data_IF_330024103107
#
_entry.id   IF_330024103107
#
_cell.length_a   1.000
_cell.length_b   1.000
_cell.length_c   1.000
_cell.angle_alpha   90.00
_cell.angle_beta   90.00
_cell.angle_gamma   90.00
#
_symmetry.space_group_name_H-M   'P 1'
#
loop_
_entity.id
_entity.type
_entity.pdbx_description
1 polymer ?
#
# COMPACT_ATOMS: atom_id res chain seq x y z
N UNK A 1 8.90 -9.22 31.69
CA UNK A 1 8.75 -9.58 30.04
C UNK A 1 8.39 -8.86 29.04
N UNK A 2 8.87 -7.82 28.71
CA UNK A 2 8.62 -6.61 27.42
C UNK A 2 9.21 -6.37 26.49
N UNK A 3 10.21 -7.24 25.82
CA UNK A 3 11.04 -7.05 25.02
C UNK A 3 10.93 -6.63 23.67
N UNK A 4 9.68 -7.36 22.84
CA UNK A 4 9.43 -7.89 21.79
C UNK A 4 8.91 -7.06 20.61
N UNK A 5 7.75 -5.97 21.25
CA UNK A 5 7.01 -5.36 20.76
C UNK A 5 7.46 -4.26 19.64
N UNK A 6 8.65 -3.74 19.83
CA UNK A 6 9.24 -3.58 18.58
C UNK A 6 9.77 -3.43 17.16
N UNK A 7 10.12 -4.20 17.26
CA UNK A 7 10.82 -5.49 15.83
C UNK A 7 9.85 -6.22 15.53
N UNK A 8 8.59 -6.84 16.09
CA UNK A 8 7.76 -7.39 15.82
C UNK A 8 6.28 -6.40 14.72
N UNK A 9 6.30 -5.07 15.09
CA UNK A 9 6.03 -4.13 14.29
C UNK A 9 6.48 -3.94 12.83
N UNK A 10 7.81 -3.78 12.99
CA UNK A 10 8.21 -3.59 11.74
C UNK A 10 8.52 -4.18 11.02
N UNK A 11 8.43 -5.79 11.20
CA UNK A 11 8.03 -7.06 10.38
C UNK A 11 6.59 -6.68 9.94
N UNK A 12 5.73 -6.55 10.62
CA UNK A 12 4.35 -6.78 10.31
C UNK A 12 4.03 -5.80 9.30
N UNK A 13 5.21 -4.70 9.08
CA UNK A 13 4.66 -3.42 7.90
C UNK A 13 5.48 -3.95 6.76
N UNK A 14 6.09 -4.79 7.34
CA UNK A 14 6.84 -5.31 5.72
C UNK A 14 6.27 -6.45 4.90
N UNK A 15 5.84 -7.36 5.73
CA UNK A 15 4.68 -8.08 5.37
C UNK A 15 3.21 -7.58 5.39
N UNK A 16 2.64 -6.72 5.59
CA UNK A 16 1.66 -6.03 5.13
C UNK A 16 1.64 -5.12 3.98
N UNK A 17 3.19 -5.04 3.59
CA UNK A 17 3.59 -3.70 2.14
C UNK A 17 3.99 -4.87 1.11
N UNK A 18 4.40 -6.13 1.61
CA UNK A 18 4.66 -7.71 0.52
C UNK A 18 3.41 -8.02 0.23
N UNK A 19 2.57 -8.45 0.82
CA UNK A 19 1.44 -8.80 0.41
C UNK A 19 0.20 -7.90 -0.36
N UNK A 20 0.29 -6.74 0.32
CA UNK A 20 -0.59 -5.69 -0.20
C UNK A 20 -0.01 -5.34 -1.43
N UNK A 21 1.10 -5.28 -1.78
CA UNK A 21 1.32 -4.91 -3.20
C UNK A 21 1.14 -5.37 -4.63
N UNK A 22 0.98 -7.10 -3.72
CA UNK A 22 0.36 -8.53 -4.74
C UNK A 22 -1.27 -8.23 -4.92
N UNK A 23 -1.74 -7.92 -3.63
CA UNK A 23 -3.20 -7.80 -3.67
C UNK A 23 -3.90 -6.79 -4.36
N UNK A 24 -3.03 -5.68 -4.58
CA UNK A 24 -3.70 -4.23 -5.53
C UNK A 24 -2.90 -4.68 -6.53
N UNK A 25 -2.08 -5.34 -7.18
CA UNK A 25 -1.93 -5.51 -8.34
C UNK A 25 -3.00 -6.18 -9.05
N UNK A 26 -3.24 -7.36 -8.35
CA UNK A 26 -4.58 -8.20 -8.76
C UNK A 26 -6.02 -7.22 -9.06
N UNK A 27 -6.05 -6.55 -7.31
CA UNK A 27 -7.21 -5.93 -7.80
C UNK A 27 -7.40 -4.54 -8.60
N UNK A 28 -6.08 -4.09 -9.03
CA UNK A 28 -5.87 -3.01 -10.54
C UNK A 28 -6.07 -3.62 -11.66
N UNK A 29 -5.67 -4.73 -11.82
CA UNK A 29 -5.82 -5.83 -12.94
C UNK A 29 -7.28 -6.07 -13.41
N UNK A 30 -7.99 -6.68 -12.12
CA UNK A 30 -9.07 -6.97 -11.94
C UNK A 30 -10.02 -5.79 -12.32
N UNK A 31 -10.21 -4.52 -12.06
CA UNK A 31 -10.48 -3.37 -12.30
C UNK A 31 -10.44 -3.07 -13.50
N UNK A 32 -9.25 -2.87 -14.03
CA UNK A 32 -8.96 -2.73 -15.50
C UNK A 32 -10.04 -3.40 -16.57
N UNK A 33 -9.27 -5.03 -15.65
CA UNK A 33 -9.41 -5.68 -17.37
C UNK A 33 -11.70 -6.07 -16.90
N UNK A 34 -12.28 -5.67 -16.08
CA UNK A 34 -13.93 -5.58 -15.88
C UNK A 34 -14.01 -4.13 -16.81
N UNK A 35 -13.48 -3.16 -16.57
CA UNK A 35 -13.67 -2.09 -17.00
C UNK A 35 -13.17 -1.71 -18.78
N UNK A 36 -12.14 -2.29 -19.08
CA UNK A 36 -11.80 -2.43 -20.23
C UNK A 36 -11.71 -3.83 -20.72
N UNK A 37 -12.43 -4.77 -21.17
CA UNK A 37 -12.71 -6.64 -21.61
C UNK A 37 -11.42 -6.29 -22.72
N UNK A 38 -12.10 -5.23 -23.92
CA UNK A 38 -11.07 -5.21 -25.68
C UNK A 38 -9.57 -4.56 -25.47
N UNK A 39 -8.46 -4.96 -25.15
CA UNK A 39 -7.56 -4.40 -25.15
C UNK A 39 -7.22 -3.21 -26.79
N UNK A 40 -7.98 -3.24 -27.51
CA UNK A 40 -7.48 -2.79 -28.55
C UNK A 40 -9.44 -1.55 -29.04
N UNK A 41 -9.71 -1.19 -27.81
CA UNK A 41 -10.46 0.01 -27.82
C UNK A 41 -9.74 1.01 -26.62
N UNK A 42 -8.55 1.28 -26.95
CA UNK A 42 -8.47 2.19 -26.13
C UNK A 42 -8.53 3.73 -25.39
N UNK A 43 -9.21 3.31 -24.22
CA UNK A 43 -9.62 4.29 -23.33
C UNK A 43 -9.25 6.00 -24.10
N UNK A 44 -10.14 6.40 -23.90
CA UNK A 44 -9.61 7.83 -23.72
C UNK A 44 -8.45 8.50 -22.88
N UNK A 45 -8.12 9.80 -23.33
CA UNK A 45 -6.96 10.08 -21.87
C UNK A 45 -7.12 10.23 -20.91
N UNK A 46 -8.63 11.17 -20.42
CA UNK A 46 -9.21 11.69 -19.66
C UNK A 46 -9.62 10.58 -18.88
N UNK A 47 -9.93 8.81 -18.74
CA UNK A 47 -10.52 8.03 -18.66
C UNK A 47 -9.52 7.22 -17.84
N UNK A 48 -8.12 7.02 -19.00
CA UNK A 48 -6.86 7.18 -17.97
C UNK A 48 -6.24 7.95 -16.67
N UNK A 49 -6.51 8.95 -17.41
CA UNK A 49 -6.57 9.92 -15.58
C UNK A 49 -7.46 9.42 -14.66
N UNK A 50 -8.29 9.12 -14.89
CA UNK A 50 -9.21 9.08 -14.05
C UNK A 50 -9.18 7.74 -13.26
N UNK A 51 -8.71 6.36 -14.30
CA UNK A 51 -8.02 5.45 -13.25
C UNK A 51 -6.99 5.58 -12.61
N UNK A 52 -5.59 5.78 -13.41
CA UNK A 52 -4.91 6.24 -12.30
C UNK A 52 -5.08 7.62 -11.35
N UNK A 53 -6.15 8.60 -10.96
CA UNK A 53 -6.10 8.56 -9.76
C UNK A 53 -6.53 7.99 -9.17
N UNK A 54 -7.95 7.33 -9.12
CA UNK A 54 -8.33 6.05 -8.45
C UNK A 54 -7.36 5.20 -7.95
N UNK A 55 -6.83 4.85 -8.86
CA UNK A 55 -5.75 3.69 -8.13
C UNK A 55 -4.79 4.53 -7.20
N UNK A 56 -4.30 5.73 -7.42
CA UNK A 56 -3.54 6.50 -6.73
C UNK A 56 -4.43 6.49 -4.97
N UNK A 57 -5.29 6.89 -5.07
CA UNK A 57 -6.28 7.24 -3.97
C UNK A 57 -6.30 6.15 -3.24
N UNK A 58 -6.82 4.48 -3.57
CA UNK A 58 -6.95 3.32 -3.07
C UNK A 58 -6.09 3.04 -2.69
N UNK A 59 -4.81 3.30 -3.51
CA UNK A 59 -3.25 2.97 -2.86
C UNK A 59 -2.78 3.88 -1.23
N UNK A 60 -3.64 5.42 -1.78
CA UNK A 60 -3.45 5.75 -0.38
C UNK A 60 -3.68 5.60 1.09
N UNK A 61 -4.78 4.62 1.37
CA UNK A 61 -5.21 3.95 2.35
C UNK A 61 -4.51 3.17 2.87
N UNK A 62 -3.85 2.03 2.39
CA UNK A 62 -2.39 1.39 2.87
C UNK A 62 -1.33 2.12 3.22
N UNK A 63 -0.85 2.83 1.97
CA UNK A 63 0.20 3.67 2.46
C UNK A 63 0.23 4.36 3.77
N UNK A 64 -1.19 4.82 4.23
CA UNK A 64 -1.61 5.46 5.59
C UNK A 64 -1.57 4.82 6.56
N UNK A 65 -2.15 3.43 6.32
CA UNK A 65 -1.61 2.68 7.29
C UNK A 65 -0.50 2.29 8.16
N UNK A 66 0.22 1.81 6.02
CA UNK A 66 2.18 1.21 7.46
C UNK A 66 2.72 2.18 7.58
N UNK A 67 2.35 4.10 6.95
CA UNK A 67 3.02 4.67 7.67
C UNK A 67 2.91 5.46 9.12
N UNK A 68 1.79 5.17 9.47
CA UNK A 68 1.13 5.17 10.67
C UNK A 68 1.86 3.98 12.04
N UNK A 69 1.79 2.87 11.02
CA UNK A 69 2.38 1.95 12.19
C UNK A 69 3.59 2.39 12.05
N UNK A 70 4.76 2.31 11.37
CA UNK A 70 5.77 3.05 11.16
C UNK A 70 6.52 4.30 11.89
N UNK A 71 6.25 4.83 11.93
CA UNK A 71 6.05 6.86 12.71
C UNK A 71 6.22 6.91 14.06
N UNK A 72 5.50 5.62 14.81
CA UNK A 72 5.55 5.39 16.19
C UNK A 72 7.42 5.26 16.23
N UNK A 73 7.87 5.97 16.98
CA UNK A 73 9.37 6.33 17.35
C UNK A 73 9.49 5.38 18.22
N UNK A 74 10.80 4.70 18.38
CA UNK A 74 11.05 4.04 19.39
C UNK A 74 11.27 4.30 20.75
N UNK A 75 10.53 4.42 21.47
CA UNK A 75 10.44 5.34 23.02
C UNK A 75 11.55 4.24 23.86
N UNK A 76 12.21 3.62 23.58
CA UNK A 76 13.69 3.01 23.72
C UNK A 76 14.77 3.20 22.77
N UNK A 77 15.38 4.66 21.73
CA UNK A 77 16.41 4.66 21.59
C UNK A 77 17.48 4.70 22.32
N UNK A 78 18.65 4.65 21.98
CA UNK A 78 19.65 4.42 22.96
C UNK A 78 19.57 5.87 23.74
N UNK A 79 19.25 5.33 25.26
CA UNK A 79 19.57 6.51 26.35
C UNK A 79 21.33 6.45 25.63
N UNK A 80 21.77 7.94 24.75
CA UNK A 80 23.32 8.05 25.12
C UNK A 80 23.79 8.23 26.29
N UNK A 81 24.57 7.46 27.40
CA UNK A 81 25.00 8.19 28.63
C UNK A 81 26.63 8.71 27.85
#
# INVERSE_FOLDING_TARGET
>A
MAGLSYKARKRWAIAILLVGLPVYIVAAVTVIGLLYPDPMDKPSILVELAIYVGLGVLWAVPLKFIFKGIGKADPNGPAEE
#
